data_IF_438729821786
#
_entry.id   IF_438729821786
#
_cell.length_a   1.000
_cell.length_b   1.000
_cell.length_c   1.000
_cell.angle_alpha   90.00
_cell.angle_beta   90.00
_cell.angle_gamma   90.00
#
_symmetry.space_group_name_H-M   'P 1'
#
loop_
_entity.id
_entity.type
_entity.pdbx_description
1 polymer ?
#
# COMPACT_ATOMS: atom_id res chain seq x y z
N UNK A 1 27.48 -5.52 33.46
CA UNK A 1 27.80 -6.41 31.91
C UNK A 1 26.77 -5.37 31.21
N UNK A 2 27.27 -4.21 30.28
CA UNK A 2 27.10 -3.16 29.34
C UNK A 2 26.61 -4.28 27.93
N UNK A 3 25.93 -4.34 27.63
CA UNK A 3 25.34 -4.75 26.35
C UNK A 3 24.74 -3.44 25.79
N UNK A 4 26.07 -3.38 24.52
CA UNK A 4 25.33 -2.50 23.19
C UNK A 4 24.47 -2.29 23.14
N UNK A 5 23.39 -1.70 23.58
CA UNK A 5 22.19 -0.66 23.26
C UNK A 5 22.89 -0.17 21.71
N UNK A 6 23.08 -1.08 20.53
CA UNK A 6 23.42 -0.47 19.18
C UNK A 6 21.62 0.50 18.64
N UNK A 7 21.68 1.35 18.06
CA UNK A 7 21.06 2.49 17.71
C UNK A 7 19.96 1.70 17.04
N UNK A 8 18.81 1.48 17.07
CA UNK A 8 17.51 1.01 16.66
C UNK A 8 17.20 1.56 15.94
N UNK A 9 17.39 3.29 16.39
CA UNK A 9 16.96 4.36 16.08
C UNK A 9 17.70 4.79 14.37
N UNK A 10 18.72 4.22 14.60
CA UNK A 10 19.64 4.52 13.16
C UNK A 10 19.37 3.95 11.98
N UNK A 11 18.50 2.76 12.20
CA UNK A 11 17.82 1.91 11.51
C UNK A 11 16.96 2.51 10.38
N UNK A 12 15.76 3.40 11.47
CA UNK A 12 14.83 3.86 11.00
C UNK A 12 14.45 5.22 9.78
N UNK A 13 15.34 5.49 9.77
CA UNK A 13 15.88 6.31 8.34
C UNK A 13 16.45 5.40 7.32
N UNK A 14 17.02 4.48 7.00
CA UNK A 14 17.03 3.92 5.58
C UNK A 14 15.96 2.95 5.39
N UNK A 15 15.14 2.48 6.80
CA UNK A 15 14.00 2.04 6.30
C UNK A 15 13.37 2.54 5.81
N UNK A 16 12.80 3.65 6.19
CA UNK A 16 11.69 4.43 5.42
C UNK A 16 12.20 4.96 3.56
N UNK A 17 13.57 5.17 3.29
CA UNK A 17 14.21 5.30 2.18
C UNK A 17 13.62 4.09 1.10
N UNK A 18 14.08 2.48 1.99
CA UNK A 18 13.78 1.45 1.37
C UNK A 18 11.96 1.33 1.36
N UNK A 19 11.02 1.74 2.12
CA UNK A 19 9.80 1.54 2.08
C UNK A 19 9.29 2.58 0.68
N UNK A 20 10.38 3.56 0.72
CA UNK A 20 10.00 4.57 -0.31
C UNK A 20 10.10 4.00 -1.45
N UNK A 21 11.36 3.69 -1.91
CA UNK A 21 12.02 2.53 -2.79
C UNK A 21 10.83 1.97 -3.63
N UNK A 22 10.45 0.73 -2.87
CA UNK A 22 9.41 -0.38 -2.75
C UNK A 22 8.19 -0.21 -3.31
N UNK A 23 7.85 1.75 -3.35
CA UNK A 23 6.62 2.29 -3.88
C UNK A 23 7.30 2.83 -5.27
N UNK A 24 7.71 4.33 -4.58
CA UNK A 24 8.09 4.51 -6.10
C UNK A 24 8.82 3.86 -7.46
N UNK A 25 9.71 3.02 -7.07
CA UNK A 25 10.06 2.59 -8.16
C UNK A 25 9.19 1.90 -9.37
N UNK A 26 8.10 0.86 -8.87
CA UNK A 26 7.31 -0.11 -9.59
C UNK A 26 6.13 1.14 -9.91
N UNK A 27 5.96 2.10 -9.01
CA UNK A 27 5.12 3.30 -9.56
C UNK A 27 5.26 3.88 -10.92
N UNK A 28 6.78 3.88 -11.01
CA UNK A 28 7.39 5.11 -11.98
C UNK A 28 7.25 4.24 -13.34
N UNK A 29 8.01 2.58 -12.98
CA UNK A 29 8.35 1.85 -14.03
C UNK A 29 6.11 1.62 -14.63
N UNK A 30 5.12 1.64 -14.02
CA UNK A 30 3.99 1.11 -14.21
C UNK A 30 3.65 2.10 -15.05
N UNK A 31 3.80 3.80 -14.71
CA UNK A 31 3.24 4.77 -15.52
C UNK A 31 4.02 5.11 -16.84
N UNK A 32 5.19 4.68 -16.84
CA UNK A 32 6.00 4.59 -18.35
C UNK A 32 5.68 3.47 -19.08
N UNK A 33 5.43 2.60 -18.43
CA UNK A 33 4.48 1.73 -19.32
C UNK A 33 3.30 1.57 -20.12
N UNK A 34 2.55 2.64 -19.48
CA UNK A 34 1.21 2.88 -20.08
C UNK A 34 0.73 3.99 -21.45
N UNK A 35 2.00 4.52 -21.46
CA UNK A 35 2.20 5.79 -22.27
C UNK A 35 2.24 5.22 -23.52
N UNK A 36 1.51 5.48 -24.98
CA UNK A 36 0.90 6.99 -24.59
C UNK A 36 -0.37 6.79 -24.05
N UNK A 37 -1.01 7.69 -23.09
CA UNK A 37 -2.31 7.39 -22.78
C UNK A 37 -3.65 7.46 -23.56
N UNK A 38 -4.24 6.75 -23.64
CA UNK A 38 -5.65 5.82 -24.38
C UNK A 38 -6.74 5.74 -23.39
N UNK A 39 -6.96 6.78 -22.97
CA UNK A 39 -8.14 6.32 -22.04
C UNK A 39 -9.79 6.22 -22.18
N UNK A 40 -9.47 6.41 -23.89
CA UNK A 40 -10.69 6.28 -24.69
C UNK A 40 -10.92 5.08 -25.49
N UNK A 41 -9.59 4.14 -25.43
CA UNK A 41 -9.58 2.96 -26.34
C UNK A 41 -9.47 2.05 -24.82
N UNK A 42 -10.40 0.70 -25.15
CA UNK A 42 -11.05 -0.53 -24.00
C UNK A 42 -9.80 -1.12 -23.88
N UNK A 43 -8.84 -1.86 -25.05
CA UNK A 43 -7.94 -2.46 -25.03
C UNK A 43 -6.98 -1.83 -24.18
N UNK A 44 -6.67 -0.73 -24.50
CA UNK A 44 -5.42 0.31 -23.48
C UNK A 44 -5.70 -0.30 -22.04
N UNK A 45 -7.56 0.53 -21.71
CA UNK A 45 -7.90 0.53 -20.16
C UNK A 45 -7.22 -1.07 -19.65
N UNK A 46 -7.77 -2.18 -20.26
CA UNK A 46 -8.23 -3.20 -20.20
C UNK A 46 -6.31 -4.08 -19.82
N UNK A 47 -5.26 -3.90 -20.74
CA UNK A 47 -3.83 -3.83 -20.71
C UNK A 47 -3.77 -3.28 -20.06
N UNK A 48 -3.60 -2.16 -19.47
CA UNK A 48 -3.29 -1.03 -18.59
C UNK A 48 -3.29 -1.42 -16.99
N UNK A 49 -4.79 -1.76 -16.90
CA UNK A 49 -5.34 -2.28 -15.66
C UNK A 49 -4.72 -4.04 -15.24
N UNK A 50 -4.81 -4.60 -16.40
CA UNK A 50 -4.41 -5.97 -15.82
C UNK A 50 -2.66 -6.01 -16.02
N UNK A 51 -2.19 -4.81 -16.39
CA UNK A 51 -0.28 -4.79 -16.16
C UNK A 51 -0.02 -4.32 -14.91
N UNK A 52 -1.20 -3.19 -14.49
CA UNK A 52 -1.49 -2.51 -13.13
C UNK A 52 -1.11 -3.66 -11.97
N UNK A 53 -1.71 -4.92 -12.01
CA UNK A 53 -2.02 -6.33 -11.27
C UNK A 53 -0.65 -7.04 -10.82
N UNK A 54 0.08 -5.99 -11.85
CA UNK A 54 2.05 -7.35 -12.13
C UNK A 54 2.73 -6.73 -10.76
N UNK A 55 2.22 -5.13 -10.33
CA UNK A 55 3.33 -3.90 -9.87
C UNK A 55 2.73 -4.12 -8.42
N UNK A 56 1.60 -4.79 -7.87
CA UNK A 56 0.62 -3.88 -6.71
C UNK A 56 1.67 -4.75 -5.62
N UNK A 57 2.17 -5.93 -5.54
CA UNK A 57 2.58 -6.65 -5.02
C UNK A 57 3.74 -5.76 -3.49
N UNK A 58 4.83 -5.08 -4.25
CA UNK A 58 6.67 -4.55 -4.07
C UNK A 58 5.45 -3.27 -3.21
N UNK A 59 4.54 -2.58 -4.18
CA UNK A 59 4.39 -1.10 -3.40
C UNK A 59 3.47 -1.69 -2.04
N UNK A 60 2.72 -2.53 -1.86
CA UNK A 60 2.26 -3.39 -0.53
C UNK A 60 3.05 -3.62 0.56
N UNK A 61 3.84 -4.07 0.26
CA UNK A 61 5.15 -4.00 0.82
C UNK A 61 6.18 -3.26 1.65
N UNK A 62 5.83 -2.02 0.87
CA UNK A 62 6.58 -0.91 0.67
C UNK A 62 5.71 -0.25 1.95
N UNK A 63 4.45 0.11 1.54
CA UNK A 63 3.95 0.93 2.60
C UNK A 63 3.83 -0.56 3.70
N UNK A 64 3.88 -1.35 4.00
CA UNK A 64 3.61 -2.00 5.07
C UNK A 64 4.86 -1.90 6.02
N UNK A 65 5.85 -1.64 5.41
CA UNK A 65 7.26 -1.38 6.01
C UNK A 65 7.15 0.15 6.68
N UNK A 66 6.47 1.21 6.09
CA UNK A 66 7.08 2.65 6.49
C UNK A 66 5.78 2.47 7.53
N UNK A 67 4.49 2.01 7.65
CA UNK A 67 3.40 1.69 8.57
C UNK A 67 4.00 0.84 9.57
N UNK A 68 4.84 0.23 10.01
CA UNK A 68 5.54 -0.59 10.79
C UNK A 68 7.01 -0.05 11.95
N UNK A 69 7.81 0.64 10.48
CA UNK A 69 8.33 1.38 10.99
C UNK A 69 8.14 2.98 11.85
N UNK A 70 6.95 3.26 11.13
CA UNK A 70 6.22 4.07 12.15
C UNK A 70 5.53 4.10 13.01
N UNK A 71 4.69 3.10 13.33
CA UNK A 71 4.72 2.13 14.92
C UNK A 71 5.57 2.04 15.71
N UNK A 72 6.98 1.26 15.35
CA UNK A 72 7.98 1.01 15.84
C UNK A 72 8.35 2.55 16.39
N UNK A 73 8.68 3.86 15.63
CA UNK A 73 9.08 4.74 16.19
C UNK A 73 8.24 5.71 16.83
N UNK A 74 6.59 5.09 16.85
CA UNK A 74 6.01 6.11 17.46
C UNK A 74 5.49 7.43 17.02
N UNK A 75 5.71 7.55 15.75
CA UNK A 75 5.51 8.58 14.61
C UNK A 75 3.77 8.48 13.94
N UNK A 76 3.05 9.25 15.49
CA UNK A 76 1.43 8.39 15.64
C UNK A 76 0.83 9.58 14.17
N UNK A 77 1.72 11.06 13.93
CA UNK A 77 0.56 11.71 13.35
C UNK A 77 0.84 10.90 11.30
N UNK A 78 2.51 10.47 11.22
CA UNK A 78 2.78 9.59 10.12
C UNK A 78 2.20 8.51 9.88
N UNK A 79 1.81 7.75 11.15
CA UNK A 79 0.52 6.49 10.80
C UNK A 79 -0.97 6.39 10.56
N UNK A 80 -1.76 8.33 11.17
CA UNK A 80 -2.49 8.67 10.77
C UNK A 80 -2.61 8.90 9.72
N UNK A 81 -2.19 9.92 8.82
CA UNK A 81 -1.51 9.95 7.49
C UNK A 81 -1.54 8.98 6.46
N UNK A 82 -1.04 7.62 6.45
CA UNK A 82 -0.85 6.30 5.90
C UNK A 82 -2.12 5.41 5.77
N UNK A 83 -2.68 5.37 7.54
CA UNK A 83 -4.25 5.10 7.68
C UNK A 83 -5.16 5.61 6.69
N UNK A 84 -5.43 7.29 6.43
CA UNK A 84 -6.07 7.46 5.86
C UNK A 84 -5.71 7.59 4.16
N UNK A 85 -4.12 7.76 3.86
CA UNK A 85 -4.37 7.37 2.41
C UNK A 85 -4.02 5.93 2.00
N UNK A 86 -4.43 5.09 2.89
CA UNK A 86 -4.39 3.43 2.56
C UNK A 86 -6.40 3.28 2.26
N UNK A 87 -7.51 4.15 3.17
CA UNK A 87 -8.27 3.85 2.91
C UNK A 87 -9.01 4.32 1.90
N UNK A 88 -7.96 5.76 1.25
CA UNK A 88 -8.52 6.48 -0.27
C UNK A 88 -7.89 5.57 -1.12
N UNK A 89 -6.78 4.93 -1.19
CA UNK A 89 -5.91 3.89 -2.02
C UNK A 89 -7.14 2.83 -2.23
N UNK A 90 -7.53 2.27 -0.99
CA UNK A 90 -8.17 1.26 -1.13
C UNK A 90 -9.84 1.75 -2.46
N UNK A 91 -10.59 2.99 -1.66
CA UNK A 91 -11.62 3.09 -2.39
C UNK A 91 -11.35 3.60 -4.06
N UNK A 92 -10.36 3.72 -4.31
CA UNK A 92 -10.10 4.07 -5.82
C UNK A 92 -9.93 2.92 -6.29
N UNK A 93 -9.16 1.95 -5.72
CA UNK A 93 -9.18 0.62 -6.85
C UNK A 93 -10.53 -0.37 -6.66
N UNK A 94 -11.03 -0.39 -5.81
CA UNK A 94 -12.48 -0.23 -5.38
C UNK A 94 -13.55 0.20 -7.39
N UNK A 95 -13.50 0.95 -7.43
CA UNK A 95 -13.88 1.95 -8.17
C UNK A 95 -12.70 1.58 -9.49
N UNK A 96 -11.80 1.69 -9.41
CA UNK A 96 -10.88 1.02 -10.72
C UNK A 96 -11.33 -0.13 -10.85
N UNK A 97 -11.57 -1.79 -9.93
CA UNK A 97 -11.75 -2.90 -9.68
C UNK A 97 -13.42 -2.63 -10.65
N UNK A 98 -13.98 -1.88 -10.12
CA UNK A 98 -15.78 -2.11 -11.07
C UNK A 98 -15.50 -1.55 -12.91
N UNK A 99 -15.07 -0.40 -12.69
CA UNK A 99 -14.57 -0.02 -14.64
C UNK A 99 -14.18 -1.15 -15.00
N UNK A 100 -12.76 -1.85 -14.75
CA UNK A 100 -12.42 -2.86 -15.26
C UNK A 100 -12.93 -4.55 -15.40
N UNK A 101 -13.91 -4.60 -14.74
CA UNK A 101 -14.90 -5.84 -14.51
C UNK A 101 -15.73 -5.48 -15.96
N UNK A 102 -16.56 -3.93 -16.18
CA UNK A 102 -17.28 -3.22 -17.46
C UNK A 102 -16.10 -3.61 -18.55
N UNK A 103 -15.01 -3.27 -18.47
CA UNK A 103 -13.76 -3.48 -19.98
C UNK A 103 -13.71 -4.95 -19.88
N UNK A 104 -14.08 -5.84 -19.18
CA UNK A 104 -13.66 -7.43 -19.35
C UNK A 104 -15.36 -7.88 -20.10
N UNK A 105 -16.35 -7.33 -19.74
CA UNK A 105 -17.75 -8.03 -20.39
C UNK A 105 -17.74 -7.11 -21.67
N UNK A 106 -17.29 -6.03 -21.84
CA UNK A 106 -17.37 -5.08 -23.22
C UNK A 106 -15.99 -6.15 -24.18
N UNK A 107 -14.79 -6.76 -23.76
CA UNK A 107 -13.99 -7.25 -24.55
C UNK A 107 -13.88 -8.28 -25.28
N UNK A 108 -14.97 -9.01 -23.98
CA UNK A 108 -14.91 -10.15 -23.97
C UNK A 108 -15.59 -11.10 -25.46
N UNK A 109 -16.72 -10.71 -25.52
CA UNK A 109 -17.57 -10.61 -27.21
C UNK A 109 -16.46 -10.09 -28.66
N UNK A 110 -15.17 -9.42 -28.33
CA UNK A 110 -14.48 -8.79 -29.39
C UNK A 110 -13.49 -9.42 -29.49
N UNK A 111 -13.05 -10.39 -28.31
CA UNK A 111 -11.11 -11.18 -27.97
C UNK A 111 -11.82 -12.44 -29.23
N UNK A 112 -10.86 -12.82 -29.99
CA UNK A 112 -10.80 -14.08 -31.09
C UNK A 112 -10.97 -15.37 -30.27
N UNK A 113 -11.71 -16.24 -30.81
CA UNK A 113 -12.05 -17.73 -30.19
C UNK A 113 -10.49 -18.01 -30.14
N UNK A 114 -9.23 -18.14 -30.44
CA UNK A 114 -8.38 -18.11 -30.35
C UNK A 114 -7.58 -17.94 -29.11
N UNK A 115 -7.87 -16.50 -28.41
CA UNK A 115 -7.56 -16.10 -27.27
C UNK A 115 -8.41 -16.09 -26.21
N UNK A 116 -9.56 -16.22 -26.39
CA UNK A 116 -10.63 -16.38 -24.86
C UNK A 116 -10.06 -16.83 -24.20
N UNK A 117 -9.48 -17.68 -23.90
CA UNK A 117 -8.46 -18.83 -22.65
C UNK A 117 -8.03 -17.64 -21.89
N UNK A 118 -6.49 -17.43 -23.17
CA UNK A 118 -5.74 -16.29 -22.44
C UNK A 118 -6.42 -15.10 -22.05
N UNK A 119 -7.19 -14.40 -22.60
CA UNK A 119 -8.16 -13.17 -21.75
C UNK A 119 -9.03 -13.22 -20.14
N UNK A 120 -9.58 -14.73 -20.47
CA UNK A 120 -10.00 -15.34 -19.35
C UNK A 120 -9.12 -15.25 -18.17
N UNK A 121 -8.05 -16.24 -18.43
CA UNK A 121 -7.00 -16.25 -17.30
C UNK A 121 -6.62 -15.33 -16.74
N UNK A 122 -5.89 -14.51 -17.99
CA UNK A 122 -4.84 -13.04 -17.59
C UNK A 122 -6.71 -11.91 -16.77
N UNK A 123 -7.66 -11.73 -17.06
CA UNK A 123 -8.63 -11.13 -16.24
C UNK A 123 -9.12 -11.60 -14.82
N UNK A 124 -9.04 -13.36 -14.89
CA UNK A 124 -9.36 -13.58 -13.65
C UNK A 124 -8.01 -13.18 -12.78
N UNK A 125 -6.83 -13.72 -12.55
CA UNK A 125 -5.59 -13.06 -12.14
C UNK A 125 -5.96 -11.53 -12.38
N UNK A 126 -5.94 -10.76 -12.48
CA UNK A 126 -5.83 -9.57 -12.62
C UNK A 126 -7.05 -8.73 -11.46
N UNK A 127 -8.22 -9.78 -11.64
CA UNK A 127 -9.17 -9.16 -10.68
C UNK A 127 -8.81 -9.76 -9.28
N UNK A 128 -8.13 -11.36 -9.39
CA UNK A 128 -7.92 -11.76 -7.48
C UNK A 128 -6.80 -10.98 -7.29
N UNK A 129 -5.93 -10.62 -7.92
CA UNK A 129 -4.83 -9.54 -7.19
C UNK A 129 -4.85 -8.52 -6.98
N UNK A 130 -6.31 -7.22 -7.47
CA UNK A 130 -6.37 -6.39 -7.34
C UNK A 130 -7.87 -6.35 -5.93
N UNK A 131 -7.97 -7.29 -5.72
CA UNK A 131 -9.10 -7.81 -4.66
C UNK A 131 -8.33 -7.90 -3.75
N UNK A 132 -7.52 -8.92 -3.36
CA UNK A 132 -6.21 -8.98 -2.49
C UNK A 132 -5.52 -7.68 -1.69
N UNK A 133 -5.26 -6.76 -3.08
CA UNK A 133 -4.81 -5.81 -2.71
C UNK A 133 -5.90 -4.45 -1.73
N UNK A 134 -6.75 -4.57 -2.21
CA UNK A 134 -7.86 -3.47 -1.92
C UNK A 134 -8.18 -3.92 0.02
N UNK A 135 -8.50 -5.45 -0.01
CA UNK A 135 -8.40 -6.07 1.23
C UNK A 135 -7.51 -5.53 2.04
N UNK A 136 -6.07 -5.84 1.92
CA UNK A 136 -4.81 -5.46 2.30
C UNK A 136 -4.69 -4.06 2.53
N UNK A 137 -4.61 -3.34 1.64
CA UNK A 137 -5.03 -2.00 1.86
C UNK A 137 -5.79 -0.46 3.09
N UNK A 138 -7.18 -1.84 2.41
CA UNK A 138 -8.41 -1.33 3.27
C UNK A 138 -8.22 -1.87 4.86
N UNK A 139 -7.30 -3.01 5.23
CA UNK A 139 -7.19 -3.75 6.10
C UNK A 139 -6.00 -2.69 7.09
N UNK A 140 -4.94 -2.03 6.32
CA UNK A 140 -3.65 -1.17 6.88
C UNK A 140 -4.50 -0.05 7.33
N UNK A 141 -4.94 0.67 6.74
CA UNK A 141 -5.74 1.64 6.78
C UNK A 141 -6.78 1.45 8.02
N UNK A 142 -7.76 0.45 8.30
CA UNK A 142 -8.59 0.33 9.41
C UNK A 142 -7.95 0.38 10.62
N UNK A 143 -7.20 -0.84 10.65
CA UNK A 143 -6.11 -1.11 11.64
C UNK A 143 -4.99 0.10 11.97
N UNK A 144 -4.44 1.16 11.00
CA UNK A 144 -3.58 2.00 11.28
C UNK A 144 -3.85 2.95 12.61
N UNK A 145 -5.74 3.05 12.66
CA UNK A 145 -5.76 4.04 13.41
C UNK A 145 -5.99 3.76 15.12
N UNK A 146 -5.78 2.60 14.83
CA UNK A 146 -6.10 1.81 16.49
C UNK A 146 -4.65 1.77 17.21
N UNK A 147 -3.69 1.62 15.81
CA UNK A 147 -1.88 2.07 16.88
C UNK A 147 -1.53 2.99 17.29
N UNK A 148 -2.04 4.25 16.79
CA UNK A 148 -2.22 5.66 17.23
C UNK A 148 -2.64 5.69 18.47
N UNK A 149 -3.68 4.56 19.31
CA UNK A 149 -3.83 4.88 20.24
C UNK A 149 -3.05 4.47 21.67
N UNK A 150 -2.40 3.26 21.31
CA UNK A 150 -2.16 2.85 22.16
C UNK A 150 -1.00 3.43 23.35
N UNK A 151 -0.18 4.48 22.21
CA UNK A 151 1.22 4.74 22.58
C UNK A 151 1.02 6.44 23.48
N UNK A 152 -0.46 6.46 23.65
CA UNK A 152 -0.73 7.81 24.08
C UNK A 152 -1.06 7.41 25.77
N UNK A 153 -0.97 6.13 26.18
CA UNK A 153 -1.13 5.09 27.61
C UNK A 153 -0.15 5.01 27.99
N UNK A 154 1.26 6.53 28.25
CA UNK A 154 2.34 6.02 29.08
C UNK A 154 2.18 6.12 30.45
N UNK A 155 1.85 5.33 31.50
CA UNK A 155 2.04 6.19 32.87
C UNK A 155 2.61 7.30 33.06
N UNK A 156 2.11 8.05 33.28
CA UNK A 156 2.48 9.46 33.93
C UNK A 156 3.51 8.98 34.93
N UNK A 157 5.51 9.01 34.18
CA UNK A 157 6.43 8.63 35.62
C UNK A 157 6.23 9.48 36.31
N UNK A 158 6.28 9.07 37.86
CA UNK A 158 6.13 9.68 38.95
C UNK A 158 7.56 10.91 38.94
N UNK A 159 7.65 11.94 38.79
CA UNK A 159 8.50 13.21 39.00
C UNK A 159 8.94 12.60 40.47
N UNK A 160 10.30 12.05 40.33
CA UNK A 160 11.34 12.17 41.77
C UNK A 160 10.94 13.42 42.26
N UNK A 161 10.52 13.09 43.23
CA UNK A 161 10.38 15.39 44.30
C UNK A 161 11.66 15.13 44.71
N UNK A 162 12.58 15.75 44.24
CA UNK A 162 13.99 16.01 45.00
C UNK A 162 13.77 16.58 46.24
N UNK A 163 13.83 16.04 47.50
CA UNK A 163 13.41 16.45 48.88
C UNK A 163 14.65 17.25 49.07
N UNK A 164 15.21 18.64 48.69
CA UNK A 164 16.66 18.99 48.96
C UNK A 164 16.23 19.16 50.45
N UNK A 165 17.18 18.50 51.41
CA UNK A 165 17.12 18.45 52.94
C UNK A 165 17.59 19.44 53.12
N UNK A 166 17.31 20.77 53.96
CA UNK A 166 17.85 21.51 55.17
C UNK A 166 18.70 20.74 56.37
#
# INVERSE_FOLDING_TARGET
MNGTHYDADALIAPLYVLAFLLVATPALDFVTSIVPLRVSDIEWRFASVGLLSGFLLTPLLGVGLAMGVAAYASHQRFQRIMAIANLVIAACFVALLLFFLLDIFQLRNVVQAEAQQAFESAASKAVVKHLTFVVAVGFMGLRGFRMSKLTDIEPARPRASVVIGG
#
